data_IF_930117738519
#
_entry.id   IF_930117738519
#
_cell.length_a   1.000
_cell.length_b   1.000
_cell.length_c   1.000
_cell.angle_alpha   90.00
_cell.angle_beta   90.00
_cell.angle_gamma   90.00
#
_symmetry.space_group_name_H-M   'P 1'
#
loop_
_entity.id
_entity.type
_entity.pdbx_description
1 polymer ?
#
# COMPACT_ATOMS: atom_id res chain seq x y z
N UNK A 1 -21.35 -2.17 21.92
CA UNK A 1 -20.61 -2.34 20.46
C UNK A 1 -20.85 -0.87 19.89
N UNK A 2 -20.36 -0.19 19.63
CA UNK A 2 -20.83 1.14 18.61
C UNK A 2 -21.43 0.24 17.22
N UNK A 3 -22.79 1.02 16.89
CA UNK A 3 -23.91 0.35 15.72
C UNK A 3 -23.71 1.56 14.97
N UNK A 4 -23.68 1.50 13.54
CA UNK A 4 -24.17 2.47 12.45
C UNK A 4 -25.35 2.27 12.33
N UNK A 5 -26.32 3.52 12.38
CA UNK A 5 -27.80 3.22 11.47
C UNK A 5 -28.17 3.27 10.29
N UNK A 6 -26.75 3.53 9.57
CA UNK A 6 -27.01 3.42 8.17
C UNK A 6 -26.40 2.32 7.62
N UNK A 7 -26.66 1.17 6.62
CA UNK A 7 -26.33 0.28 6.22
C UNK A 7 -24.88 0.83 5.49
N UNK A 8 -23.76 -0.12 5.90
CA UNK A 8 -22.40 -0.30 5.72
C UNK A 8 -22.17 -0.83 4.38
N UNK A 9 -21.18 -0.60 3.76
CA UNK A 9 -21.17 -1.41 2.18
C UNK A 9 -19.82 -2.32 2.88
N UNK A 10 -19.57 -3.11 1.74
CA UNK A 10 -18.25 -4.14 2.28
C UNK A 10 -17.36 -4.04 0.87
N UNK A 11 -16.43 -3.54 0.94
CA UNK A 11 -16.09 -3.43 -0.91
C UNK A 11 -14.90 -4.67 -0.99
N UNK A 12 -14.71 -5.18 -2.00
CA UNK A 12 -13.88 -6.35 -2.14
C UNK A 12 -12.82 -5.73 -3.30
N UNK A 13 -11.44 -5.91 -2.58
CA UNK A 13 -10.34 -4.87 -3.45
C UNK A 13 -8.92 -5.84 -3.18
N UNK A 14 -8.79 -6.78 -4.61
CA UNK A 14 -8.03 -7.48 -4.79
C UNK A 14 -8.58 -8.86 -3.60
N UNK A 15 -7.82 -9.85 -2.85
CA UNK A 15 -8.06 -10.21 -1.77
C UNK A 15 -8.27 -9.83 -0.36
N UNK A 16 -8.58 -8.32 -0.70
CA UNK A 16 -8.61 -7.83 0.88
C UNK A 16 -10.20 -7.21 1.07
N UNK A 17 -11.42 -7.56 2.02
CA UNK A 17 -12.51 -6.52 1.97
C UNK A 17 -12.72 -5.22 2.96
N UNK A 18 -13.02 -4.48 2.98
CA UNK A 18 -13.15 -3.19 3.85
C UNK A 18 -14.47 -2.77 3.79
N UNK A 19 -14.81 -2.31 5.44
CA UNK A 19 -15.89 -1.64 5.51
C UNK A 19 -16.75 -2.50 6.80
N UNK A 20 -18.10 -2.25 6.52
CA UNK A 20 -19.07 -3.51 7.49
C UNK A 20 -19.58 -2.26 9.03
N UNK A 21 -20.01 -3.52 9.53
CA UNK A 21 -20.07 -2.70 10.79
C UNK A 21 -18.87 -2.91 11.65
N UNK A 22 -18.66 -2.22 12.84
CA UNK A 22 -17.55 -2.59 14.02
C UNK A 22 -17.88 -4.02 14.52
N UNK A 23 -17.01 -4.50 13.70
CA UNK A 23 -16.64 -6.05 14.48
C UNK A 23 -17.05 -6.85 13.34
N UNK A 24 -17.80 -6.63 11.95
CA UNK A 24 -18.09 -7.14 11.03
C UNK A 24 -16.57 -7.80 10.39
N UNK A 25 -15.79 -7.05 10.46
CA UNK A 25 -14.70 -7.36 9.74
C UNK A 25 -13.44 -6.95 10.64
N UNK A 26 -11.88 -7.76 10.77
CA UNK A 26 -10.61 -6.90 11.15
C UNK A 26 -10.28 -4.92 10.89
N UNK A 27 -10.32 -4.62 11.18
CA UNK A 27 -9.45 -3.24 10.78
C UNK A 27 -8.41 -3.76 9.59
N UNK A 28 -8.14 -3.22 8.30
CA UNK A 28 -7.45 -3.63 7.85
C UNK A 28 -6.02 -2.18 8.06
N UNK A 29 -5.13 -2.70 7.83
CA UNK A 29 -3.53 -1.70 8.28
C UNK A 29 -3.01 -1.66 6.72
N UNK A 30 -2.17 -0.47 6.81
CA UNK A 30 -1.93 -0.13 4.96
C UNK A 30 -0.71 0.53 5.59
N UNK A 31 0.39 -0.15 4.96
CA UNK A 31 1.83 0.22 5.55
C UNK A 31 2.56 1.20 4.80
N UNK A 32 2.56 2.64 4.67
CA UNK A 32 3.75 3.10 3.78
C UNK A 32 5.00 2.86 3.50
N UNK A 33 5.43 3.16 1.94
CA UNK A 33 6.51 1.88 1.45
C UNK A 33 7.39 3.61 1.14
N UNK A 34 8.64 3.66 0.76
CA UNK A 34 9.18 4.85 -0.18
C UNK A 34 9.16 6.32 0.04
N UNK A 35 8.31 7.02 1.18
CA UNK A 35 7.89 8.14 1.48
C UNK A 35 9.24 9.07 2.35
N UNK A 36 8.89 10.29 1.89
CA UNK A 36 10.04 11.04 2.59
C UNK A 36 10.44 10.70 3.71
N UNK A 37 11.88 10.94 3.90
CA UNK A 37 12.78 10.35 5.05
C UNK A 37 12.67 8.90 5.10
N UNK A 38 12.28 8.09 4.27
CA UNK A 38 12.49 6.67 4.42
C UNK A 38 13.61 6.37 4.02
N UNK A 39 14.60 5.56 4.96
CA UNK A 39 15.63 5.23 5.20
C UNK A 39 16.51 4.37 3.70
N UNK A 40 15.57 3.63 3.47
CA UNK A 40 15.63 2.45 1.89
C UNK A 40 15.66 3.36 0.80
N UNK A 41 14.85 4.88 0.60
CA UNK A 41 15.36 5.30 -0.35
C UNK A 41 16.73 6.06 -0.57
N UNK A 42 16.96 5.91 -1.58
CA UNK A 42 18.36 7.08 -1.87
C UNK A 42 18.31 7.67 -2.38
N UNK A 43 17.43 7.76 -4.01
CA UNK A 43 17.62 9.02 -4.37
C UNK A 43 16.02 9.06 -4.68
N UNK A 44 15.01 10.24 -4.43
CA UNK A 44 13.58 9.64 -4.07
C UNK A 44 12.82 10.39 -6.05
N UNK A 45 14.16 11.03 -6.45
CA UNK A 45 13.54 12.03 -7.80
C UNK A 45 13.58 10.27 -9.15
N UNK A 46 14.74 9.77 -8.96
CA UNK A 46 14.92 9.10 -9.64
C UNK A 46 14.53 7.87 -9.32
N UNK A 47 13.89 7.30 -7.79
CA UNK A 47 13.19 5.99 -7.15
C UNK A 47 14.15 5.27 -6.88
N UNK A 48 15.30 5.69 -6.79
CA UNK A 48 16.39 4.80 -6.70
C UNK A 48 16.35 4.22 -4.90
N UNK A 49 16.29 2.83 -4.99
CA UNK A 49 16.13 2.70 -3.62
C UNK A 49 16.54 1.14 -3.07
N UNK A 50 16.53 0.65 -1.65
CA UNK A 50 17.42 -0.47 -1.24
C UNK A 50 16.40 -1.59 -1.55
N UNK A 51 15.98 -2.44 -2.45
CA UNK A 51 15.38 -3.77 -2.93
C UNK A 51 15.04 -4.72 -2.07
N UNK A 52 16.57 -5.25 -1.59
CA UNK A 52 16.40 -6.29 -0.58
C UNK A 52 15.67 -5.77 0.79
N UNK A 53 15.90 -4.31 1.51
CA UNK A 53 15.06 -4.21 2.02
C UNK A 53 13.56 -3.80 2.15
N UNK A 54 13.34 -3.11 1.13
CA UNK A 54 11.78 -3.31 0.62
C UNK A 54 11.16 -4.24 0.56
N UNK A 55 11.89 -5.48 -0.29
CA UNK A 55 11.30 -6.32 -0.04
C UNK A 55 11.25 -7.26 0.74
N UNK A 56 12.29 -7.12 2.09
CA UNK A 56 11.90 -7.48 3.39
C UNK A 56 11.20 -6.73 4.32
N UNK A 57 10.50 -6.04 4.17
CA UNK A 57 9.18 -4.47 4.57
C UNK A 57 8.17 -5.19 4.68
N UNK A 58 8.21 -5.46 3.23
CA UNK A 58 6.90 -5.91 2.54
C UNK A 58 6.76 -7.36 3.07
N UNK A 59 7.57 -8.55 3.02
CA UNK A 59 7.00 -9.64 3.47
C UNK A 59 6.66 -10.03 5.18
N UNK A 60 8.03 -8.54 6.15
CA UNK A 60 7.43 -8.95 7.32
C UNK A 60 5.63 -8.44 7.44
N UNK A 61 5.31 -7.53 6.80
CA UNK A 61 3.84 -7.00 6.83
C UNK A 61 2.86 -8.30 6.23
N UNK A 62 2.70 -9.63 5.60
CA UNK A 62 2.50 -10.31 5.00
C UNK A 62 2.49 -11.20 5.90
N UNK A 63 3.49 -11.23 6.71
CA UNK A 63 3.74 -12.46 7.54
C UNK A 63 3.19 -12.22 8.75
N UNK A 64 3.09 -10.44 9.30
CA UNK A 64 2.02 -10.30 10.12
C UNK A 64 0.43 -10.25 10.10
N UNK A 65 0.45 -9.84 9.04
CA UNK A 65 -1.33 -9.94 8.31
C UNK A 65 -1.59 -11.50 8.82
N UNK A 66 -0.48 -12.42 8.28
CA UNK A 66 -1.10 -14.05 7.86
C UNK A 66 -1.21 -14.47 9.97
N UNK A 67 -0.42 -14.05 10.72
CA UNK A 67 0.03 -14.20 12.05
C UNK A 67 -1.69 -13.91 13.22
N UNK A 68 -1.37 -12.81 12.50
CA UNK A 68 -3.03 -11.83 13.55
C UNK A 68 -3.85 -11.78 12.59
N UNK A 69 -4.60 -12.11 11.41
CA UNK A 69 -5.28 -12.22 10.67
C UNK A 69 -5.89 -10.91 10.44
N UNK A 70 -5.38 -9.74 10.52
CA UNK A 70 -5.34 -8.48 10.15
C UNK A 70 -4.95 -8.23 9.41
N UNK A 71 -5.99 -8.02 7.78
CA UNK A 71 -5.75 -7.94 6.53
C UNK A 71 -4.71 -6.55 6.31
N UNK A 72 -4.05 -6.51 5.56
CA UNK A 72 -3.11 -5.22 4.96
C UNK A 72 -3.03 -4.84 3.47
N UNK A 73 -2.58 -4.25 3.33
CA UNK A 73 -2.28 -3.42 2.09
C UNK A 73 -1.22 -2.29 2.09
N UNK A 74 -0.37 -2.03 1.01
CA UNK A 74 0.07 -0.77 0.91
C UNK A 74 -0.17 0.57 0.44
N UNK A 75 0.64 1.25 0.87
CA UNK A 75 0.68 3.15 -0.04
C UNK A 75 1.85 3.02 -0.29
N UNK A 76 2.04 3.01 -1.31
CA UNK A 76 3.26 2.98 -2.33
C UNK A 76 3.14 4.54 -2.63
N UNK A 77 4.28 5.27 -2.08
CA UNK A 77 4.59 6.89 -2.06
C UNK A 77 5.59 7.07 -3.56
N UNK A 78 5.57 7.92 -4.30
CA UNK A 78 6.95 8.64 -4.95
C UNK A 78 6.67 9.88 -5.72
N UNK A 79 7.56 10.92 -5.30
CA UNK A 79 7.51 12.28 -5.24
C UNK A 79 7.97 12.91 -6.82
N UNK A 80 8.24 11.75 -7.79
CA UNK A 80 7.85 11.74 -9.68
C UNK A 80 7.64 10.82 -9.98
N UNK A 81 6.46 11.20 -11.02
CA UNK A 81 6.22 10.07 -12.26
C UNK A 81 6.88 8.87 -12.22
N UNK A 82 8.48 9.09 -12.45
CA UNK A 82 9.27 8.30 -12.82
C UNK A 82 9.63 7.35 -11.53
N UNK A 83 9.93 7.77 -10.25
CA UNK A 83 10.07 7.06 -9.31
C UNK A 83 8.89 6.38 -8.95
N UNK A 84 7.08 6.89 -9.02
CA UNK A 84 5.88 5.93 -9.04
C UNK A 84 5.97 4.68 -9.42
N UNK A 85 6.33 4.94 -11.04
CA UNK A 85 6.14 3.91 -11.74
C UNK A 85 7.27 2.62 -11.34
N UNK A 86 8.75 3.08 -11.11
CA UNK A 86 9.52 2.07 -10.20
C UNK A 86 8.88 2.02 -9.35
N UNK A 87 8.88 2.27 -8.45
CA UNK A 87 8.03 1.81 -7.46
C UNK A 87 6.72 0.32 -7.24
N UNK A 88 5.84 0.95 -8.07
CA UNK A 88 4.70 0.23 -8.16
C UNK A 88 4.96 -0.92 -8.94
N UNK A 89 5.79 -0.99 -9.83
CA UNK A 89 6.36 -2.02 -10.48
C UNK A 89 6.99 -2.94 -9.60
N UNK A 90 7.96 -2.70 -8.67
CA UNK A 90 8.43 -3.37 -7.92
C UNK A 90 7.54 -4.10 -7.18
N UNK A 91 6.76 -3.59 -5.91
CA UNK A 91 6.02 -3.47 -4.85
C UNK A 91 5.07 -4.98 -6.03
N UNK A 92 4.25 -4.64 -6.92
CA UNK A 92 3.34 -5.39 -8.10
C UNK A 92 4.81 -6.72 -8.27
N UNK A 93 5.44 -6.73 -8.36
CA UNK A 93 6.45 -7.85 -8.72
C UNK A 93 6.67 -8.82 -7.29
N UNK A 94 6.26 -8.59 -5.99
CA UNK A 94 6.81 -8.83 -4.85
C UNK A 94 5.56 -9.34 -4.08
N UNK A 95 4.51 -8.83 -4.14
CA UNK A 95 3.34 -9.02 -3.58
C UNK A 95 1.90 -8.76 -4.13
N UNK A 96 0.95 -9.45 -3.78
CA UNK A 96 -0.35 -9.41 -4.35
C UNK A 96 -1.05 -8.64 -3.54
N UNK A 97 -1.22 -8.25 -2.21
CA UNK A 97 -1.44 -7.15 -1.90
C UNK A 97 -2.04 -5.98 -2.14
N UNK A 98 -3.06 -5.71 -2.27
CA UNK A 98 -3.50 -4.31 -2.59
C UNK A 98 -3.26 -3.28 -2.50
N UNK A 99 -2.45 -2.04 -3.14
CA UNK A 99 -2.17 -1.27 -3.10
C UNK A 99 -2.26 0.65 -3.67
N UNK A 100 -2.16 1.51 -2.82
CA UNK A 100 -2.28 2.85 -3.27
C UNK A 100 -1.29 3.73 -4.09
N UNK A 101 -1.82 4.28 -5.14
CA UNK A 101 -0.68 4.75 -5.86
C UNK A 101 -0.82 6.11 -5.44
N UNK A 102 0.67 6.95 -4.30
CA UNK A 102 0.34 7.98 -3.50
C UNK A 102 1.35 8.83 -4.16
N UNK A 103 1.37 9.56 -4.96
CA UNK A 103 2.09 11.17 -5.45
C UNK A 103 1.52 12.17 -4.86
N UNK A 104 2.45 13.22 -4.77
CA UNK A 104 2.33 14.50 -3.92
C UNK A 104 1.35 15.55 -4.80
N UNK A 105 0.69 15.59 -5.73
CA UNK A 105 0.05 15.79 -6.78
C UNK A 105 -0.47 14.91 -7.79
N UNK A 106 -1.87 15.04 -8.28
CA UNK A 106 -2.97 14.36 -9.39
C UNK A 106 -1.88 14.29 -10.73
N UNK A 107 -0.87 15.11 -11.20
CA UNK A 107 -0.53 14.48 -12.21
C UNK A 107 0.56 13.66 -12.18
N UNK A 108 1.55 13.58 -11.11
CA UNK A 108 2.57 12.52 -11.22
C UNK A 108 1.32 11.03 -10.40
N UNK A 109 0.29 11.27 -10.09
CA UNK A 109 -0.71 9.86 -10.00
C UNK A 109 -1.33 9.68 -11.23
N UNK A 110 -1.46 10.48 -12.30
CA UNK A 110 -1.76 10.04 -13.59
C UNK A 110 -1.08 9.33 -14.12
N UNK A 111 0.29 10.19 -14.56
CA UNK A 111 1.32 9.34 -15.29
C UNK A 111 1.82 8.04 -14.25
N UNK A 112 1.98 8.00 -13.15
CA UNK A 112 2.28 7.10 -12.23
C UNK A 112 1.36 6.03 -12.21
N UNK A 113 0.99 5.83 -13.55
CA UNK A 113 -0.10 4.06 -13.83
C UNK A 113 0.58 3.47 -14.73
N UNK A 114 0.92 2.29 -14.41
CA UNK A 114 1.13 0.83 -15.12
C UNK A 114 -0.40 0.61 -16.21
N UNK A 115 0.18 0.49 -17.50
CA UNK A 115 -1.09 0.50 -18.38
C UNK A 115 -0.79 -0.81 -19.04
#
# INVERSE_FOLDING_TARGET
MFKFERVQSIFEIGKVKVGGQPGELPTVLIGSIFHEGHRIVQDKSSGLFNRREAERLILVQEEMSEKTGIPCMLDVVGESSEALIKHVEFVSSITDSPFLINGPNAFIRIEGRIT
#
